data_IF_813088621573
#
_entry.id   IF_813088621573
#
_cell.length_a   1.000
_cell.length_b   1.000
_cell.length_c   1.000
_cell.angle_alpha   90.00
_cell.angle_beta   90.00
_cell.angle_gamma   90.00
#
_symmetry.space_group_name_H-M   'P 1'
#
loop_
_entity.id
_entity.type
_entity.pdbx_description
1 polymer ?
#
# COMPACT_ATOMS: atom_id res chain seq x y z
N UNK A 1 55.81 -3.88 -19.63
CA UNK A 1 55.11 -3.28 -20.31
C UNK A 1 54.05 -2.01 -19.74
N UNK A 2 54.49 -1.15 -20.02
CA UNK A 2 53.90 0.37 -19.47
C UNK A 2 52.55 0.27 -18.47
N UNK A 3 52.57 0.67 -17.48
CA UNK A 3 51.14 1.08 -16.47
C UNK A 3 50.37 1.66 -17.39
N UNK A 4 50.30 2.66 -18.28
CA UNK A 4 49.20 3.27 -19.23
C UNK A 4 48.36 2.34 -19.95
N UNK A 5 49.73 1.70 -20.40
CA UNK A 5 49.22 0.73 -21.87
C UNK A 5 48.17 -0.46 -21.58
N UNK A 6 48.67 -1.11 -19.73
CA UNK A 6 48.08 -2.38 -19.34
C UNK A 6 46.64 -0.96 -18.96
N UNK A 7 46.46 0.06 -17.98
CA UNK A 7 45.24 0.45 -17.96
C UNK A 7 44.13 0.71 -19.16
N UNK A 8 45.11 0.94 -20.33
CA UNK A 8 43.97 1.16 -21.55
C UNK A 8 43.76 -0.03 -22.49
N UNK A 9 44.57 -0.87 -21.75
CA UNK A 9 43.70 -2.30 -22.52
C UNK A 9 42.59 -3.22 -21.28
N UNK A 10 42.84 -2.99 -20.43
CA UNK A 10 41.64 -3.39 -19.22
C UNK A 10 40.46 -2.51 -19.56
N UNK A 11 41.18 -1.58 -20.03
CA UNK A 11 39.11 -0.38 -20.05
C UNK A 11 38.71 -0.91 -21.20
N UNK A 12 39.53 -1.08 -22.36
CA UNK A 12 38.67 -1.56 -23.53
C UNK A 12 38.33 -3.64 -23.39
N UNK A 13 39.12 -4.08 -22.72
CA UNK A 13 38.31 -5.21 -22.14
C UNK A 13 36.81 -5.41 -21.42
N UNK A 14 36.92 -3.86 -20.38
CA UNK A 14 35.87 -3.94 -19.74
C UNK A 14 34.63 -3.34 -20.89
N UNK A 15 35.03 -2.71 -21.40
CA UNK A 15 33.85 -2.11 -22.07
C UNK A 15 33.35 -3.22 -23.21
N UNK A 16 34.26 -4.10 -23.92
CA UNK A 16 33.72 -5.08 -24.92
C UNK A 16 32.98 -6.15 -24.10
N UNK A 17 33.44 -6.48 -22.79
CA UNK A 17 32.51 -7.37 -22.39
C UNK A 17 31.81 -6.40 -21.49
N UNK A 18 31.54 -5.46 -21.24
CA UNK A 18 29.80 -4.56 -20.93
C UNK A 18 28.78 -4.63 -22.15
N UNK A 19 29.44 -4.25 -23.35
CA UNK A 19 28.48 -4.18 -24.49
C UNK A 19 28.32 -5.68 -25.08
N UNK A 20 29.31 -6.39 -25.13
CA UNK A 20 28.48 -7.80 -25.62
C UNK A 20 27.57 -8.46 -24.35
N UNK A 21 27.46 -8.33 -23.14
CA UNK A 21 26.60 -8.09 -22.59
C UNK A 21 25.11 -8.24 -22.42
N UNK A 22 25.50 -6.55 -22.74
CA UNK A 22 24.56 -5.53 -23.00
C UNK A 22 23.66 -6.60 -24.58
N UNK A 23 24.67 -7.03 -25.59
CA UNK A 23 23.88 -7.12 -26.29
C UNK A 23 22.88 -8.75 -26.21
N UNK A 24 23.82 -9.83 -25.36
CA UNK A 24 23.63 -10.28 -25.64
C UNK A 24 21.87 -10.61 -24.58
N UNK A 25 22.14 -9.98 -23.31
CA UNK A 25 20.89 -9.17 -22.67
C UNK A 25 19.51 -9.07 -23.57
N UNK A 26 19.93 -8.37 -24.04
CA UNK A 26 18.59 -8.16 -25.30
C UNK A 26 18.18 -9.00 -26.19
N UNK A 27 18.88 -9.68 -26.72
CA UNK A 27 19.04 -10.78 -27.50
C UNK A 27 18.02 -12.04 -26.33
N UNK A 28 18.48 -12.43 -25.60
CA UNK A 28 17.73 -13.37 -24.71
C UNK A 28 16.72 -12.59 -24.11
N UNK A 29 16.28 -11.44 -23.42
CA UNK A 29 15.68 -10.73 -22.78
C UNK A 29 14.95 -9.91 -23.83
N UNK A 30 14.24 -9.85 -25.02
CA UNK A 30 14.03 -8.55 -25.45
C UNK A 30 12.63 -8.27 -25.10
N UNK A 31 12.65 -6.71 -25.26
CA UNK A 31 11.45 -5.89 -24.61
C UNK A 31 10.07 -6.52 -25.45
N UNK A 32 9.39 -6.51 -24.18
CA UNK A 32 7.87 -7.11 -24.65
C UNK A 32 7.16 -5.79 -25.17
N UNK A 33 7.27 -5.46 -26.38
CA UNK A 33 6.46 -4.37 -27.16
C UNK A 33 4.94 -5.02 -27.24
N UNK A 34 3.73 -4.81 -26.81
CA UNK A 34 2.43 -4.97 -26.59
C UNK A 34 1.69 -4.31 -27.49
N UNK A 35 0.94 -5.43 -28.21
CA UNK A 35 0.08 -4.32 -29.85
C UNK A 35 -1.45 -4.83 -28.71
N UNK A 36 -1.34 -3.16 -28.51
CA UNK A 36 -2.85 -3.34 -27.63
C UNK A 36 -3.82 -3.24 -29.00
N UNK A 37 -3.47 -2.17 -29.70
CA UNK A 37 -4.72 -2.71 -30.81
C UNK A 37 -4.89 -4.35 -31.86
N UNK A 38 -4.33 -4.85 -31.31
CA UNK A 38 -4.70 -6.42 -31.69
C UNK A 38 -4.49 -7.57 -30.84
N UNK A 39 -4.86 -6.90 -29.96
CA UNK A 39 -4.97 -7.67 -28.63
C UNK A 39 -6.48 -8.59 -29.03
N UNK A 40 -6.76 -9.80 -29.44
CA UNK A 40 -8.00 -10.60 -29.37
C UNK A 40 -8.65 -10.74 -27.89
N UNK A 41 -8.96 -9.87 -27.79
CA UNK A 41 -9.83 -10.22 -25.80
C UNK A 41 -10.99 -11.01 -26.32
N UNK A 42 -11.69 -11.65 -27.31
CA UNK A 42 -12.46 -12.29 -27.78
C UNK A 42 -13.02 -13.83 -26.60
N UNK A 43 -11.64 -14.23 -26.90
CA UNK A 43 -11.06 -15.47 -25.67
C UNK A 43 -10.91 -15.08 -24.29
N UNK A 44 -10.63 -14.33 -23.73
CA UNK A 44 -10.46 -13.47 -22.54
C UNK A 44 -11.24 -13.05 -21.98
N UNK A 45 -12.29 -14.59 -20.77
CA UNK A 45 -13.22 -13.95 -20.18
C UNK A 45 -12.98 -14.57 -18.52
N UNK A 46 -13.68 -13.91 -18.07
CA UNK A 46 -13.24 -14.70 -16.49
C UNK A 46 -14.72 -15.32 -16.25
N UNK A 47 -14.28 -16.11 -14.66
CA UNK A 47 -15.72 -16.93 -14.47
C UNK A 47 -16.54 -15.78 -13.72
N UNK A 48 -17.81 -16.44 -14.04
CA UNK A 48 -18.94 -15.42 -13.55
C UNK A 48 -18.94 -14.80 -12.14
N UNK A 49 -18.59 -15.48 -11.56
CA UNK A 49 -18.20 -15.15 -9.79
C UNK A 49 -16.80 -14.37 -9.31
N UNK A 50 -16.04 -14.25 -10.60
CA UNK A 50 -14.71 -13.02 -10.55
C UNK A 50 -14.94 -12.11 -9.86
N UNK A 51 -14.30 -12.07 -8.83
CA UNK A 51 -14.08 -10.47 -7.79
C UNK A 51 -13.44 -9.72 -8.17
N UNK A 52 -13.77 -8.62 -9.31
CA UNK A 52 -12.97 -7.38 -9.54
C UNK A 52 -13.29 -6.41 -8.08
N UNK A 53 -12.04 -5.98 -7.48
CA UNK A 53 -12.08 -5.18 -6.39
C UNK A 53 -10.97 -3.63 -6.52
N UNK A 54 -11.12 -3.05 -5.17
CA UNK A 54 -10.32 -2.01 -5.03
C UNK A 54 -9.78 -2.31 -3.62
N UNK A 55 -8.74 -2.26 -3.28
CA UNK A 55 -8.19 -1.79 -2.06
C UNK A 55 -6.98 -0.49 -1.30
N UNK A 56 -7.79 -0.42 -0.08
CA UNK A 56 -7.24 0.92 0.24
C UNK A 56 -6.67 0.11 2.00
N UNK A 57 -6.25 0.91 2.83
CA UNK A 57 -5.61 1.28 3.98
C UNK A 57 -5.88 2.23 4.83
N UNK A 58 -6.64 2.16 6.24
CA UNK A 58 -6.98 3.10 6.85
C UNK A 58 -6.10 4.13 7.12
N UNK A 59 -4.85 4.32 7.56
CA UNK A 59 -3.74 5.30 7.86
C UNK A 59 -4.25 5.74 6.10
N UNK A 60 -3.96 5.46 5.47
CA UNK A 60 -3.33 6.37 3.92
C UNK A 60 -4.53 6.74 3.39
N UNK A 61 -6.06 6.86 3.79
CA UNK A 61 -7.52 7.14 3.23
C UNK A 61 -8.04 7.76 3.93
N UNK A 62 -8.45 7.46 5.18
CA UNK A 62 -9.47 7.59 6.40
C UNK A 62 -9.52 9.57 6.45
N UNK A 63 -7.94 9.48 7.35
CA UNK A 63 -7.81 10.68 7.38
C UNK A 63 -7.55 10.88 9.17
N UNK A 64 -6.81 12.34 10.22
CA UNK A 64 -6.88 12.19 11.13
C UNK A 64 -6.35 10.74 12.27
N UNK A 65 -5.44 10.32 11.79
CA UNK A 65 -5.20 9.04 12.19
C UNK A 65 -3.83 9.51 13.07
N UNK A 66 -4.41 9.78 13.92
CA UNK A 66 -3.28 10.49 15.16
C UNK A 66 -2.60 9.43 16.03
N UNK A 67 -3.65 8.17 16.69
CA UNK A 67 -2.99 7.86 17.77
C UNK A 67 -2.36 6.45 17.50
N UNK A 68 -1.43 6.40 16.31
CA UNK A 68 -1.13 4.96 16.02
C UNK A 68 0.55 4.86 15.87
N UNK A 69 1.24 4.01 15.62
CA UNK A 69 2.83 3.69 15.32
C UNK A 69 3.12 4.40 13.51
N UNK A 70 2.03 4.48 12.46
CA UNK A 70 2.46 4.97 11.64
C UNK A 70 2.76 7.19 11.76
N UNK A 71 1.31 6.95 12.12
CA UNK A 71 1.75 8.97 12.80
C UNK A 71 2.95 9.25 13.54
N UNK A 72 3.05 8.58 14.58
CA UNK A 72 4.23 8.80 15.23
C UNK A 72 5.94 8.73 14.44
N UNK A 73 5.13 7.63 13.46
CA UNK A 73 6.85 7.26 13.20
C UNK A 73 7.22 8.76 11.72
N UNK A 74 5.94 9.21 10.69
CA UNK A 74 5.92 10.51 10.41
C UNK A 74 6.08 11.52 10.87
N UNK A 75 5.93 12.07 12.17
CA UNK A 75 6.15 13.20 12.92
C UNK A 75 7.85 12.84 13.65
N UNK A 76 8.21 11.58 13.49
CA UNK A 76 9.59 11.84 13.98
C UNK A 76 10.56 12.01 13.46
N UNK A 77 11.87 12.42 13.91
CA UNK A 77 12.98 12.73 13.00
C UNK A 77 14.25 11.57 13.53
N UNK A 78 15.36 11.49 12.52
CA UNK A 78 16.63 10.58 12.93
C UNK A 78 17.18 11.03 14.01
N UNK A 79 18.26 10.45 14.02
CA UNK A 79 20.01 11.05 14.85
C UNK A 79 20.05 12.22 14.42
N UNK A 80 20.03 12.70 13.35
CA UNK A 80 20.72 13.90 12.45
C UNK A 80 19.79 15.51 12.60
N UNK A 81 18.34 15.06 12.97
CA UNK A 81 17.55 15.69 13.14
C UNK A 81 16.66 15.92 11.84
N UNK A 82 16.48 15.14 10.81
CA UNK A 82 16.41 14.83 9.50
C UNK A 82 14.72 14.47 9.79
N UNK A 83 13.79 14.60 9.04
CA UNK A 83 12.35 14.05 8.87
C UNK A 83 12.49 12.42 8.43
N UNK A 84 12.24 11.51 9.42
CA UNK A 84 11.92 10.16 8.44
C UNK A 84 11.25 9.85 7.36
N UNK A 85 10.44 11.09 7.28
CA UNK A 85 9.40 10.97 5.70
C UNK A 85 9.84 12.17 5.02
N UNK A 86 10.17 11.45 3.60
CA UNK A 86 10.96 12.64 2.27
C UNK A 86 9.75 13.79 2.42
N UNK A 87 10.53 14.77 2.03
CA UNK A 87 9.81 16.26 2.39
C UNK A 87 9.24 16.25 3.70
N UNK A 88 9.36 15.88 4.45
CA UNK A 88 8.42 15.71 5.33
C UNK A 88 6.58 15.81 5.67
N UNK A 89 6.90 14.99 4.52
CA UNK A 89 4.91 14.97 4.05
C UNK A 89 4.19 13.79 5.21
N UNK A 90 3.10 14.48 5.48
CA UNK A 90 2.37 13.84 6.16
C UNK A 90 0.82 12.93 5.88
N UNK A 91 0.50 12.00 6.77
CA UNK A 91 -0.91 12.07 6.18
C UNK A 91 -2.21 12.31 6.27
N UNK A 92 -1.77 13.28 6.99
CA UNK A 92 -3.12 14.28 7.74
C UNK A 92 -4.12 14.16 7.28
N UNK A 93 -5.21 14.55 6.31
CA UNK A 93 -6.38 14.83 6.22
C UNK A 93 -6.93 13.32 5.34
N UNK A 94 -5.53 12.84 4.58
CA UNK A 94 -5.28 12.08 3.48
C UNK A 94 -6.49 12.27 2.01
N UNK A 95 -7.19 11.10 2.20
CA UNK A 95 -8.60 12.05 1.18
C UNK A 95 -9.77 11.96 1.94
N UNK A 96 -9.57 11.77 3.34
CA UNK A 96 -10.70 12.33 3.95
C UNK A 96 -12.21 10.68 3.85
N UNK A 97 -11.53 9.80 3.50
CA UNK A 97 -12.66 8.81 3.31
C UNK A 97 -13.58 8.43 4.54
N UNK A 98 -12.60 8.29 6.12
CA UNK A 98 -13.66 8.61 7.26
C UNK A 98 -14.93 8.98 6.55
N UNK A 99 -15.16 10.75 5.99
CA UNK A 99 -16.55 11.31 5.95
C UNK A 99 -16.70 11.26 4.66
N UNK A 100 -16.17 10.78 3.58
CA UNK A 100 -16.81 10.64 2.10
C UNK A 100 -16.73 9.28 1.63
N UNK A 101 -16.43 8.02 2.65
CA UNK A 101 -17.15 6.60 1.95
C UNK A 101 -17.92 6.45 1.03
N UNK A 102 -19.14 7.35 1.65
CA UNK A 102 -20.52 7.25 0.30
C UNK A 102 -19.99 7.57 -0.87
N UNK A 103 -19.47 8.84 -1.19
CA UNK A 103 -19.04 9.06 -2.12
C UNK A 103 -18.24 8.37 -3.04
N UNK A 104 -17.46 7.22 -2.36
CA UNK A 104 -15.99 6.54 -2.75
C UNK A 104 -16.44 5.60 -3.19
N UNK A 105 -17.70 5.23 -2.43
CA UNK A 105 -18.31 4.11 -2.90
C UNK A 105 -19.10 3.97 -4.32
N UNK A 106 -19.94 5.31 -4.56
CA UNK A 106 -20.12 5.52 -5.87
C UNK A 106 -19.53 5.46 -6.49
N UNK A 107 -18.42 6.08 -6.76
CA UNK A 107 -17.11 5.71 -7.22
C UNK A 107 -16.36 4.24 -8.21
N UNK A 108 -16.44 3.76 -6.86
CA UNK A 108 -16.17 2.37 -7.32
C UNK A 108 -17.44 1.39 -7.97
N UNK A 109 -18.45 1.96 -7.75
CA UNK A 109 -19.58 1.54 -8.65
C UNK A 109 -19.47 2.01 -10.10
N UNK A 110 -19.54 2.74 -10.30
CA UNK A 110 -18.84 3.52 -11.43
C UNK A 110 -17.55 2.93 -12.46
N UNK A 111 -17.04 2.72 -11.81
CA UNK A 111 -15.58 1.98 -12.24
C UNK A 111 -16.09 0.18 -12.76
N UNK A 112 -17.42 0.01 -12.07
CA UNK A 112 -17.26 -1.10 -12.35
C UNK A 112 -16.81 -2.32 -11.53
N UNK A 113 -16.60 -2.25 -10.51
CA UNK A 113 -15.81 -3.20 -9.49
C UNK A 113 -17.08 -3.96 -8.59
N UNK A 114 -16.95 -5.19 -7.99
CA UNK A 114 -17.97 -6.19 -7.05
C UNK A 114 -17.71 -5.85 -5.65
N UNK A 115 -16.28 -5.71 -5.65
CA UNK A 115 -15.79 -6.06 -3.89
C UNK A 115 -14.26 -4.57 -3.81
N UNK A 116 -14.85 -4.65 -1.98
CA UNK A 116 -13.94 -3.20 -2.25
C UNK A 116 -13.25 -3.77 -0.60
N UNK A 117 -11.95 -4.15 -0.91
CA UNK A 117 -11.04 -4.23 0.57
C UNK A 117 -10.55 -3.10 1.28
N UNK A 118 -11.09 -2.84 2.17
CA UNK A 118 -10.41 -1.90 3.51
C UNK A 118 -10.12 -2.48 5.07
N UNK A 119 -9.43 -1.48 5.46
CA UNK A 119 -8.69 -1.92 7.01
C UNK A 119 -9.35 -0.92 7.82
N UNK A 120 -9.82 -1.37 8.72
CA UNK A 120 -10.16 -1.35 9.96
C UNK A 120 -9.07 -0.23 10.64
N UNK A 121 -9.12 1.12 11.60
CA UNK A 121 -8.03 1.64 12.13
C UNK A 121 -8.61 1.21 13.78
N UNK A 122 -7.21 0.26 13.87
CA UNK A 122 -7.46 -0.46 15.36
C UNK A 122 -7.24 0.75 16.87
N UNK A 123 -6.12 1.70 16.14
CA UNK A 123 -6.38 3.07 17.36
C UNK A 123 -7.70 3.78 17.88
N UNK A 124 -8.49 3.57 16.16
CA UNK A 124 -9.92 4.66 16.42
C UNK A 124 -11.14 3.42 17.17
N UNK A 125 -10.73 2.02 17.13
CA UNK A 125 -11.95 1.01 17.32
C UNK A 125 -11.17 1.29 19.16
N UNK A 126 -10.02 0.78 19.69
CA UNK A 126 -9.13 0.85 20.98
C UNK A 126 -8.27 2.43 20.94
N UNK A 127 -8.96 3.06 21.05
CA UNK A 127 -7.97 4.53 21.47
C UNK A 127 -7.16 4.11 22.87
N UNK A 128 -7.28 3.28 23.85
CA UNK A 128 -6.45 2.97 24.98
C UNK A 128 -6.76 1.43 25.18
N UNK A 129 -5.50 1.03 25.67
CA UNK A 129 -5.94 -0.31 26.10
C UNK A 129 -7.24 -1.10 26.52
N UNK A 130 -8.27 -0.12 27.52
CA UNK A 130 -9.31 -0.87 28.10
C UNK A 130 -10.44 0.07 28.04
N UNK A 131 -10.86 0.36 27.00
CA UNK A 131 -11.40 1.15 26.03
C UNK A 131 -11.55 0.90 24.74
N UNK A 132 -12.76 0.61 24.39
CA UNK A 132 -13.85 0.13 23.03
C UNK A 132 -14.52 1.75 22.51
N UNK A 133 -14.37 1.91 21.52
CA UNK A 133 -14.88 2.85 20.99
C UNK A 133 -15.89 2.42 20.11
N UNK A 134 -17.45 2.36 20.47
CA UNK A 134 -18.48 2.23 19.81
C UNK A 134 -18.52 2.89 18.48
N UNK A 135 -18.79 4.30 18.64
CA UNK A 135 -19.24 4.72 17.38
C UNK A 135 -18.30 4.80 16.29
N UNK A 136 -16.86 4.12 16.98
CA UNK A 136 -15.96 3.74 15.76
C UNK A 136 -16.47 2.37 15.15
N UNK A 137 -16.81 1.64 15.61
CA UNK A 137 -17.22 0.07 15.47
C UNK A 137 -18.41 0.29 14.73
N UNK A 138 -19.58 1.34 14.98
CA UNK A 138 -20.61 1.45 14.26
C UNK A 138 -20.52 2.39 12.91
N UNK A 139 -19.27 3.27 12.87
CA UNK A 139 -18.99 3.96 11.71
C UNK A 139 -18.54 2.58 10.41
N UNK A 140 -17.66 1.84 10.96
CA UNK A 140 -17.16 0.59 9.82
C UNK A 140 -18.62 0.14 9.58
N UNK A 141 -19.31 -0.65 10.65
CA UNK A 141 -20.12 -1.28 10.21
C UNK A 141 -21.47 -0.71 9.46
N UNK A 142 -21.84 0.62 9.52
CA UNK A 142 -22.03 1.66 8.27
C UNK A 142 -21.56 1.56 7.09
N UNK A 143 -20.39 1.66 6.93
CA UNK A 143 -19.80 1.27 5.57
C UNK A 143 -19.79 -0.23 4.89
N UNK A 144 -19.87 -0.80 5.73
CA UNK A 144 -19.89 -2.30 5.10
C UNK A 144 -21.40 -2.55 4.84
N UNK A 145 -22.62 -1.71 5.58
CA UNK A 145 -23.81 -1.93 5.09
C UNK A 145 -24.07 -1.05 3.81
N UNK A 146 -23.00 -0.13 3.86
CA UNK A 146 -23.30 0.59 2.49
C UNK A 146 -22.92 0.26 1.19
N UNK A 147 -21.60 -0.56 1.62
CA UNK A 147 -21.15 -1.16 0.56
C UNK A 147 -22.06 -2.51 -0.03
N UNK A 148 -23.03 -3.46 1.03
CA UNK A 148 -23.68 -4.27 0.45
C UNK A 148 -25.06 -3.79 -0.13
N UNK A 149 -25.33 -2.83 0.25
CA UNK A 149 -26.71 -1.81 -0.51
C UNK A 149 -26.49 -1.45 -1.91
N UNK A 150 -25.07 -1.20 -1.79
CA UNK A 150 -24.31 -0.68 -3.26
C UNK A 150 -23.98 -2.16 -4.31
N UNK A 151 -24.43 -3.26 -3.57
CA UNK A 151 -23.65 -4.13 -4.67
C UNK A 151 -22.25 -4.52 -4.49
N UNK A 152 -21.38 -4.34 -3.30
CA UNK A 152 -20.18 -4.33 -3.37
C UNK A 152 -19.83 -5.36 -2.19
N UNK A 153 -18.95 -6.23 -2.21
CA UNK A 153 -18.62 -7.29 -1.05
C UNK A 153 -17.45 -6.38 -0.39
N UNK A 154 -17.99 -6.81 0.85
CA UNK A 154 -17.24 -5.52 1.89
C UNK A 154 -15.90 -6.82 2.37
N UNK A 155 -14.54 -6.52 1.80
CA UNK A 155 -13.38 -7.21 2.51
C UNK A 155 -12.76 -6.90 3.62
N UNK A 156 -13.01 -6.84 4.88
CA UNK A 156 -12.53 -5.95 6.16
C UNK A 156 -11.32 -6.79 6.55
N UNK A 157 -10.13 -5.95 6.43
CA UNK A 157 -9.00 -6.04 7.17
C UNK A 157 -8.88 -5.97 8.52
N UNK A 158 -8.59 -6.43 9.03
CA UNK A 158 -9.00 -6.33 10.87
C UNK A 158 -7.80 -5.88 11.31
N UNK A 159 -6.22 -5.63 10.56
CA UNK A 159 -4.85 -5.63 10.71
C UNK A 159 -4.18 -5.01 9.80
N UNK A 160 -3.55 -3.66 9.67
CA UNK A 160 -2.84 -3.41 8.02
C UNK A 160 -1.78 -2.67 8.28
N UNK A 161 -0.50 -3.24 9.04
CA UNK A 161 0.81 -2.26 9.78
C UNK A 161 0.22 -1.19 11.08
N UNK A 162 -1.08 -0.97 11.04
CA UNK A 162 -1.09 0.42 11.91
C UNK A 162 -1.71 -0.21 13.42
N UNK A 163 -1.13 0.55 14.21
CA UNK A 163 -1.87 -0.15 15.75
C UNK A 163 -1.79 1.06 16.86
N UNK A 164 -2.63 1.13 17.81
CA UNK A 164 -2.36 1.87 18.75
C UNK A 164 -0.82 2.63 19.37
N UNK A 165 -0.87 3.31 19.96
CA UNK A 165 0.46 3.69 20.47
C UNK A 165 0.31 3.08 21.67
N UNK A 166 -0.42 2.96 22.49
CA UNK A 166 -0.58 2.06 23.53
C UNK A 166 -0.18 0.42 23.37
N UNK A 167 -0.24 -0.18 22.48
CA UNK A 167 0.30 -0.89 21.89
C UNK A 167 1.91 -1.35 21.33
N UNK A 168 1.85 -0.28 20.69
CA UNK A 168 3.26 -0.22 20.31
C UNK A 168 4.25 0.12 22.27
N UNK A 169 4.12 0.81 22.59
CA UNK A 169 4.27 0.93 23.83
C UNK A 169 4.97 0.12 24.28
N UNK A 170 4.06 -1.03 24.77
CA UNK A 170 3.95 -2.05 25.17
C UNK A 170 4.96 -3.36 24.37
N UNK A 171 5.96 -2.43 23.41
CA UNK A 171 6.38 -3.60 22.65
C UNK A 171 5.76 -3.96 21.25
N UNK A 172 4.61 -4.00 21.06
CA UNK A 172 3.91 -4.31 19.80
C UNK A 172 4.17 -5.78 19.18
N UNK A 173 4.16 -6.14 18.42
CA UNK A 173 4.03 -7.70 17.74
C UNK A 173 5.53 -7.93 18.28
N UNK A 174 6.78 -7.46 18.50
CA UNK A 174 8.05 -8.13 18.46
C UNK A 174 8.05 -8.63 20.00
N UNK A 175 7.10 -8.72 20.87
CA UNK A 175 6.96 -8.92 22.25
C UNK A 175 5.77 -10.56 21.97
N UNK A 176 6.30 -11.62 22.34
CA UNK A 176 5.70 -12.47 22.11
C UNK A 176 4.38 -12.93 23.39
N UNK A 177 4.12 -11.90 24.50
CA UNK A 177 4.06 -11.72 25.06
C UNK A 177 2.37 -10.98 24.77
N UNK A 178 2.39 -10.56 23.89
CA UNK A 178 1.61 -9.51 23.18
C UNK A 178 0.96 -10.08 22.29
N UNK A 179 1.47 -11.23 21.54
CA UNK A 179 0.43 -12.25 20.74
C UNK A 179 -0.49 -13.33 21.19
N UNK A 180 -0.42 -13.37 22.64
CA UNK A 180 -1.24 -14.54 23.05
C UNK A 180 -2.69 -13.92 23.63
#
# INVERSE_FOLDING_TARGET
MNIKKIFKILVLLLGTVWVGSIIYLNDKYPDVEWDWENINTKDMYFPKNFIWGTATAAHQVEGFNTNNNWYRWEHSFDQNGKSRIHNSDKSGDATDHWNLYKQDINLMKNIGVNAYRFSVEWSKIMPTINKIDQDAIDHYREVCIALIDSGLVPVVTLHHFTHPLWFENLGGFEKEENIK
#
